data_IF_976621007750
#
_entry.id   IF_976621007750
#
_cell.length_a   1.000
_cell.length_b   1.000
_cell.length_c   1.000
_cell.angle_alpha   90.00
_cell.angle_beta   90.00
_cell.angle_gamma   90.00
#
_symmetry.space_group_name_H-M   'P 1'
#
loop_
_entity.id
_entity.type
_entity.pdbx_description
1 polymer ?
#
# COMPACT_ATOMS: atom_id res chain seq x y z
N UNK A 1 14.98 17.92 -12.26
CA UNK A 1 15.66 16.86 -12.56
C UNK A 1 16.56 16.56 -11.28
N UNK A 2 17.02 17.85 -10.43
CA UNK A 2 17.55 17.06 -9.12
C UNK A 2 17.12 15.99 -8.26
N UNK A 3 15.99 16.77 -7.86
CA UNK A 3 14.62 16.03 -7.02
C UNK A 3 14.54 14.33 -7.27
N UNK A 4 14.72 14.33 -8.63
CA UNK A 4 14.07 12.63 -9.08
C UNK A 4 15.19 11.97 -9.21
N UNK A 5 17.05 12.51 -8.93
CA UNK A 5 18.15 11.92 -8.68
C UNK A 5 18.35 11.65 -6.77
N UNK A 6 17.70 12.77 -6.62
CA UNK A 6 17.61 12.16 -5.01
C UNK A 6 16.76 11.46 -4.40
N UNK A 7 15.32 10.91 -5.61
CA UNK A 7 15.09 9.74 -5.11
C UNK A 7 15.54 8.61 -5.41
N UNK A 8 16.52 8.70 -6.27
CA UNK A 8 17.18 7.67 -6.27
C UNK A 8 18.80 7.04 -5.59
N UNK A 9 18.17 8.38 -4.29
CA UNK A 9 19.26 7.91 -3.33
C UNK A 9 18.79 6.65 -2.48
N UNK A 10 17.90 6.86 -2.33
CA UNK A 10 16.79 5.91 -1.41
C UNK A 10 16.76 4.76 -2.02
N UNK A 11 18.21 3.70 -1.59
CA UNK A 11 18.10 2.32 -2.23
C UNK A 11 16.99 1.24 -2.10
N UNK A 12 16.19 1.32 -0.97
CA UNK A 12 14.76 0.92 -1.01
C UNK A 12 13.61 1.22 -1.80
N UNK A 13 13.73 2.46 -2.17
CA UNK A 13 12.59 3.22 -2.67
C UNK A 13 13.13 2.16 -4.23
N UNK A 14 13.69 2.05 -4.80
CA UNK A 14 14.31 1.51 -6.06
C UNK A 14 14.34 -0.08 -6.18
N UNK A 15 14.38 -0.52 -4.64
CA UNK A 15 14.14 -1.66 -4.45
C UNK A 15 12.37 -2.12 -4.47
N UNK A 16 11.61 -1.44 -4.19
CA UNK A 16 10.10 -1.43 -4.46
C UNK A 16 9.73 -0.85 -5.56
N UNK A 17 10.66 -0.61 -6.23
CA UNK A 17 9.95 -0.59 -7.71
C UNK A 17 10.76 -1.71 -9.01
N UNK A 18 11.88 -2.59 -8.45
CA UNK A 18 11.69 -3.26 -8.80
C UNK A 18 11.41 -4.33 -8.37
N UNK A 19 10.52 -4.56 -7.15
CA UNK A 19 9.46 -5.60 -6.89
C UNK A 19 8.01 -5.35 -7.54
N UNK A 20 7.76 -4.19 -7.79
CA UNK A 20 6.73 -3.59 -8.80
C UNK A 20 7.08 -4.47 -10.34
N UNK A 21 7.75 -3.63 -10.55
CA UNK A 21 8.02 -4.67 -12.02
C UNK A 21 8.10 -6.04 -12.14
N UNK A 22 8.68 -7.05 -11.18
CA UNK A 22 8.86 -8.40 -11.09
C UNK A 22 7.40 -8.83 -10.31
N UNK A 23 6.83 -8.36 -9.98
CA UNK A 23 4.89 -8.46 -9.34
C UNK A 23 4.51 -8.50 -10.59
N UNK A 24 4.43 -7.17 -11.67
CA UNK A 24 3.66 -6.94 -13.11
C UNK A 24 4.23 -8.58 -13.36
N UNK A 25 5.31 -8.51 -13.86
CA UNK A 25 5.78 -9.98 -14.97
C UNK A 25 5.34 -11.18 -14.40
N UNK A 26 5.21 -11.36 -13.15
CA UNK A 26 4.62 -12.37 -12.53
C UNK A 26 3.47 -12.09 -12.44
N UNK A 27 2.58 -11.30 -12.82
CA UNK A 27 1.24 -11.34 -12.82
C UNK A 27 0.34 -11.81 -13.98
N UNK A 28 1.27 -11.79 -14.98
CA UNK A 28 1.10 -12.41 -16.04
C UNK A 28 1.06 -13.72 -16.30
N UNK A 29 1.74 -14.54 -15.48
CA UNK A 29 1.98 -16.01 -15.37
C UNK A 29 1.04 -16.33 -14.23
N UNK A 30 0.45 -15.91 -12.97
CA UNK A 30 0.00 -16.38 -11.92
C UNK A 30 -0.72 -14.99 -11.26
N UNK A 31 -1.88 -15.05 -11.43
CA UNK A 31 -2.42 -14.25 -10.37
C UNK A 31 -2.46 -13.85 -9.19
N UNK A 32 -1.68 -15.25 -8.47
CA UNK A 32 -1.30 -15.32 -7.14
C UNK A 32 -0.49 -13.94 -6.48
N UNK A 33 0.35 -12.57 -7.73
CA UNK A 33 1.21 -11.74 -7.59
C UNK A 33 0.67 -10.75 -7.49
N UNK A 34 -0.97 -10.69 -7.84
CA UNK A 34 -1.54 -9.49 -8.05
C UNK A 34 -2.07 -8.66 -7.13
N UNK A 35 -2.29 -9.38 -5.75
CA UNK A 35 -1.86 -8.95 -4.70
C UNK A 35 -0.85 -7.78 -4.42
N UNK A 36 0.49 -8.26 -4.41
CA UNK A 36 1.35 -7.71 -3.89
C UNK A 36 1.49 -6.75 -4.95
N UNK A 37 1.22 -6.94 -6.51
CA UNK A 37 1.66 -6.08 -7.28
C UNK A 37 0.56 -4.33 -6.61
N UNK A 38 -0.40 -4.81 -6.58
CA UNK A 38 -1.66 -4.09 -5.96
C UNK A 38 -0.87 -3.27 -4.69
N UNK A 39 -0.56 -3.06 -3.45
CA UNK A 39 0.32 -3.15 -2.43
C UNK A 39 1.56 -2.42 -2.36
N UNK A 40 2.54 -3.03 -3.73
CA UNK A 40 3.82 -2.26 -4.27
C UNK A 40 2.98 -0.96 -4.86
N UNK A 41 2.50 -1.18 -6.06
CA UNK A 41 2.27 0.01 -6.55
C UNK A 41 1.51 1.31 -5.93
N UNK A 42 0.72 0.75 -5.27
CA UNK A 42 -0.03 1.92 -3.87
C UNK A 42 1.08 2.31 -2.87
N UNK A 43 1.95 2.00 -2.27
CA UNK A 43 2.83 2.16 -1.49
C UNK A 43 3.65 2.79 -2.30
N UNK A 44 4.68 2.99 -3.85
CA UNK A 44 4.84 3.96 -4.48
C UNK A 44 4.01 4.85 -4.73
N UNK A 45 2.87 5.00 -4.83
CA UNK A 45 2.09 5.96 -5.11
C UNK A 45 2.36 6.96 -3.49
N UNK A 46 2.04 6.49 -2.22
CA UNK A 46 2.13 6.58 -1.22
C UNK A 46 4.02 7.18 -1.28
N UNK A 47 5.00 6.70 -1.03
CA UNK A 47 5.90 7.00 -1.41
C UNK A 47 6.36 8.87 -1.87
N UNK A 48 5.77 8.33 -3.35
CA UNK A 48 6.03 9.36 -4.19
C UNK A 48 4.82 10.70 -3.87
N UNK A 49 3.88 10.46 -3.76
CA UNK A 49 3.06 11.29 -3.07
C UNK A 49 3.22 11.76 -2.05
N UNK A 50 2.88 11.21 -0.77
CA UNK A 50 2.88 11.68 0.81
C UNK A 50 4.24 12.28 1.17
N UNK A 51 4.88 11.33 0.83
CA UNK A 51 6.32 11.62 1.36
C UNK A 51 7.23 13.08 0.86
N UNK A 52 7.45 12.99 -0.37
CA UNK A 52 8.22 13.86 -1.09
C UNK A 52 7.63 15.13 -1.38
N UNK A 53 5.68 14.94 -1.23
CA UNK A 53 4.88 16.46 -1.44
C UNK A 53 5.00 17.35 0.16
N UNK A 54 5.09 16.48 1.15
CA UNK A 54 5.13 16.47 2.36
C UNK A 54 6.74 17.49 2.87
N UNK A 55 8.11 16.98 2.51
CA UNK A 55 8.85 17.53 2.21
C UNK A 55 9.08 18.90 1.63
N UNK A 56 8.12 18.95 0.56
CA UNK A 56 8.19 20.17 -0.18
C UNK A 56 7.33 21.52 0.03
N UNK A 57 6.22 20.73 0.45
CA UNK A 57 5.03 21.78 1.03
C UNK A 57 4.58 22.36 2.29
N UNK A 58 5.89 21.65 3.60
CA UNK A 58 5.66 21.98 4.93
C UNK A 58 6.03 23.70 4.81
N UNK A 59 6.43 24.09 3.98
CA UNK A 59 6.37 26.05 3.79
C UNK A 59 5.28 26.58 3.19
N UNK A 60 3.76 25.78 2.85
CA UNK A 60 2.86 26.51 1.93
C UNK A 60 1.78 26.42 2.10
N UNK A 61 1.76 25.06 3.21
CA UNK A 61 0.06 25.14 3.51
C UNK A 61 0.00 24.29 4.89
N UNK A 62 -1.40 24.83 5.59
CA UNK A 62 -1.15 24.14 6.40
C UNK A 62 -1.17 22.20 6.59
N UNK A 63 -0.29 21.67 7.38
CA UNK A 63 0.00 20.31 7.19
C UNK A 63 -1.59 19.44 6.92
N UNK A 64 -2.33 20.16 8.00
CA UNK A 64 -4.08 19.08 7.94
C UNK A 64 -4.85 19.47 6.80
N UNK A 65 -4.85 20.14 5.62
CA UNK A 65 -5.51 20.47 4.59
C UNK A 65 -4.69 19.64 3.99
N UNK A 66 -3.51 19.90 3.62
CA UNK A 66 -2.76 19.04 2.61
C UNK A 66 -2.98 17.40 2.69
N UNK A 67 -2.87 16.88 4.29
CA UNK A 67 -2.80 15.43 4.42
C UNK A 67 -4.40 15.47 4.04
N UNK A 68 -5.42 15.86 4.16
CA UNK A 68 -6.74 16.08 3.53
C UNK A 68 -7.10 15.47 2.13
N UNK A 69 -6.76 16.32 1.59
CA UNK A 69 -6.77 16.67 -0.30
C UNK A 69 -5.52 15.20 -0.49
N UNK A 70 -4.59 14.76 0.16
CA UNK A 70 -3.95 13.71 -0.48
C UNK A 70 -4.97 12.66 -0.09
N UNK A 71 -5.44 12.36 1.25
CA UNK A 71 -6.27 10.89 1.76
C UNK A 71 -7.50 10.61 0.17
N UNK A 72 -8.08 11.91 -0.03
CA UNK A 72 -8.85 11.96 -1.35
C UNK A 72 -8.29 11.31 -2.72
N UNK A 73 -6.78 11.47 -2.69
CA UNK A 73 -6.51 11.49 -4.14
C UNK A 73 -5.39 10.04 -4.03
N UNK A 74 -5.12 9.56 -2.67
CA UNK A 74 -5.02 8.45 -2.59
C UNK A 74 -6.46 7.01 -2.74
N UNK A 75 -7.50 7.84 -1.93
CA UNK A 75 -8.68 6.75 -2.61
C UNK A 75 -8.88 6.62 -3.81
N UNK A 76 -8.66 7.74 -4.41
CA UNK A 76 -8.90 7.44 -6.15
C UNK A 76 -8.16 6.82 -6.47
N UNK A 77 -6.99 6.92 -6.09
CA UNK A 77 -5.86 6.03 -7.25
C UNK A 77 -6.13 4.58 -6.46
N UNK A 78 -6.18 4.33 -5.22
CA UNK A 78 -6.78 2.70 -5.04
C UNK A 78 -8.12 2.86 -5.93
N UNK A 79 -8.96 2.94 -6.12
CA UNK A 79 -10.07 2.33 -6.53
C UNK A 79 -9.58 2.37 -8.05
N UNK A 80 -9.04 3.31 -8.75
CA UNK A 80 -8.55 2.99 -10.25
C UNK A 80 -7.63 2.00 -10.20
N UNK A 81 -6.52 1.90 -9.31
CA UNK A 81 -5.85 0.31 -9.49
C UNK A 81 -6.58 -0.67 -9.36
N UNK A 82 -7.55 -1.25 -8.53
CA UNK A 82 -8.38 -2.07 -8.07
C UNK A 82 -9.24 -2.14 -9.58
N UNK A 83 -9.18 -1.09 -10.74
CA UNK A 83 -10.56 -1.25 -11.98
C UNK A 83 -9.47 -1.43 -12.70
N UNK A 84 -8.00 -1.29 -12.95
CA UNK A 84 -7.02 -1.92 -14.00
C UNK A 84 -6.43 -3.10 -13.74
N UNK A 85 -6.24 -3.40 -12.64
CA UNK A 85 -5.95 -4.57 -12.31
C UNK A 85 -7.04 -5.98 -12.62
N UNK A 86 -8.27 -5.37 -11.74
CA UNK A 86 -9.32 -5.88 -12.38
C UNK A 86 -9.70 -6.45 -13.68
N UNK A 87 -9.56 -5.60 -14.61
CA UNK A 87 -9.80 -5.97 -15.68
C UNK A 87 -9.00 -6.19 -16.69
N UNK A 88 -7.61 -6.02 -16.26
CA UNK A 88 -5.78 -7.09 -16.62
C UNK A 88 -6.08 -8.21 -16.50
N UNK A 89 -6.34 -8.19 -15.01
CA UNK A 89 -6.01 -10.02 -14.49
C UNK A 89 -7.29 -10.49 -13.55
N UNK A 90 -8.27 -9.86 -13.45
CA UNK A 90 -9.33 -10.48 -12.68
C UNK A 90 -9.87 -9.50 -11.61
N UNK A 91 -11.13 -9.19 -11.42
CA UNK A 91 -11.59 -8.57 -9.87
C UNK A 91 -11.27 -9.06 -8.79
N UNK A 92 -11.47 -11.31 -8.76
CA UNK A 92 -11.07 -11.40 -7.37
C UNK A 92 -9.36 -11.11 -6.75
N UNK A 93 -8.15 -11.74 -7.64
CA UNK A 93 -7.07 -11.28 -7.33
C UNK A 93 -6.77 -9.40 -7.31
N UNK A 94 -7.76 -8.61 -7.34
CA UNK A 94 -7.40 -7.29 -7.66
C UNK A 94 -8.04 -6.71 -6.38
N UNK A 95 -9.16 -7.37 -5.86
CA UNK A 95 -9.75 -7.21 -4.62
C UNK A 95 -9.07 -7.86 -3.58
N UNK A 96 -8.41 -8.79 -3.78
CA UNK A 96 -7.31 -9.74 -2.82
C UNK A 96 -6.50 -8.34 -2.32
N UNK A 97 -5.88 -7.66 -3.07
CA UNK A 97 -5.10 -6.47 -3.25
C UNK A 97 -5.24 -5.31 -1.87
N UNK A 98 -7.01 -5.23 -2.84
CA UNK A 98 -7.81 -3.90 -1.64
C UNK A 98 -7.79 -4.58 -0.33
N UNK A 99 -8.02 -5.27 -0.02
CA UNK A 99 -8.25 -6.62 1.30
C UNK A 99 -7.02 -6.45 1.57
N UNK A 100 -5.72 -6.44 1.56
CA UNK A 100 -4.02 -6.44 1.83
C UNK A 100 -4.06 -5.29 2.22
N UNK A 101 -4.52 -3.95 1.46
CA UNK A 101 -4.20 -2.30 1.66
C UNK A 101 -5.39 -2.32 3.32
N UNK A 102 -6.76 -2.46 3.26
CA UNK A 102 -7.55 -2.35 4.25
C UNK A 102 -6.73 -3.12 5.89
N UNK A 103 -6.34 -4.06 5.44
CA UNK A 103 -5.79 -4.63 6.61
C UNK A 103 -4.24 -3.93 7.21
N UNK A 104 -3.51 -3.13 6.41
CA UNK A 104 -2.72 -2.12 6.32
C UNK A 104 -1.72 -2.62 6.08
N UNK A 105 -1.32 -3.31 5.19
CA UNK A 105 -0.12 -4.10 5.05
C UNK A 105 0.83 -2.77 4.14
N UNK A 106 -0.06 -2.24 3.54
CA UNK A 106 0.97 -1.17 2.54
C UNK A 106 1.62 0.06 3.66
N UNK A 107 0.75 -0.20 4.47
CA UNK A 107 1.30 1.18 5.85
C UNK A 107 2.90 0.56 6.31
N UNK A 108 2.84 -0.69 6.24
CA UNK A 108 3.98 -1.07 7.23
C UNK A 108 4.77 -1.30 6.14
N UNK A 109 4.82 -1.72 4.62
CA UNK A 109 5.99 -1.75 3.54
C UNK A 109 6.17 0.23 3.82
N UNK A 110 5.46 0.92 3.89
CA UNK A 110 5.63 2.14 3.52
C UNK A 110 6.71 2.42 4.83
N UNK A 111 7.10 2.35 5.99
CA UNK A 111 8.21 2.87 6.80
C UNK A 111 9.42 1.85 6.41
N UNK A 112 9.16 0.43 6.05
CA UNK A 112 10.28 -0.45 6.01
C UNK A 112 10.80 0.17 4.73
N UNK A 113 10.36 0.29 3.35
CA UNK A 113 10.99 1.22 2.08
C UNK A 113 11.70 2.28 2.67
N UNK A 114 10.79 3.38 3.35
CA UNK A 114 11.91 4.72 3.80
C UNK A 114 12.65 4.35 4.85
N UNK A 115 12.92 3.09 5.27
CA UNK A 115 13.76 3.25 6.44
C UNK A 115 13.54 4.10 7.48
N UNK A 116 12.34 4.44 8.07
CA UNK A 116 11.68 5.01 8.85
C UNK A 116 11.78 4.55 10.34
N UNK A 117 11.78 4.75 11.41
CA UNK A 117 11.40 4.12 12.43
C UNK A 117 9.62 3.73 12.83
N UNK A 118 9.30 2.81 12.99
CA UNK A 118 7.86 2.26 13.22
C UNK A 118 7.05 3.39 14.23
N UNK A 119 6.00 4.21 14.03
CA UNK A 119 5.38 4.79 15.28
C UNK A 119 4.78 3.58 16.22
N UNK A 120 5.28 4.47 17.56
CA UNK A 120 4.62 3.88 18.91
C UNK A 120 3.47 3.56 19.05
N UNK A 121 2.70 4.53 18.60
CA UNK A 121 1.56 4.23 18.40
C UNK A 121 1.00 4.89 16.48
N UNK A 122 -0.33 4.10 16.14
CA UNK A 122 -0.68 4.17 14.91
C UNK A 122 -2.40 4.67 15.10
N UNK A 123 -2.30 5.90 14.88
CA UNK A 123 -3.82 6.58 14.77
C UNK A 123 -4.36 7.08 13.59
N UNK A 124 -3.57 6.61 12.47
CA UNK A 124 -4.60 6.87 10.83
C UNK A 124 -5.25 5.86 10.67
N UNK A 125 -4.41 4.27 11.24
CA UNK A 125 -5.54 3.55 10.89
C UNK A 125 -6.76 3.00 11.30
N UNK A 126 -7.60 4.10 11.45
CA UNK A 126 -8.80 3.35 12.68
C UNK A 126 -9.89 3.06 11.20
N UNK A 127 -9.64 2.75 9.96
CA UNK A 127 -10.44 2.10 8.66
C UNK A 127 -9.89 1.01 9.10
N UNK A 128 -8.86 0.35 9.26
CA UNK A 128 -8.85 -0.57 9.39
C UNK A 128 -9.56 -1.99 10.25
N UNK A 129 -9.53 -3.08 9.91
CA UNK A 129 -10.83 -4.07 11.12
C UNK A 129 -10.48 -3.28 12.31
N UNK A 130 -9.08 -3.84 13.10
CA UNK A 130 -8.72 -3.86 14.67
C UNK A 130 -8.87 -1.99 14.61
N UNK A 131 -8.49 -0.88 13.73
CA UNK A 131 -8.67 0.29 13.75
C UNK A 131 -10.30 1.00 14.08
N UNK A 132 -10.47 0.43 13.31
CA UNK A 132 -12.34 0.38 13.93
C UNK A 132 -12.47 0.37 15.18
N UNK A 133 -12.53 -0.89 15.94
CA UNK A 133 -12.36 -0.95 17.57
C UNK A 133 -11.67 -0.09 18.47
N UNK A 134 -10.32 -0.01 17.84
CA UNK A 134 -9.41 0.90 18.57
C UNK A 134 -8.37 1.86 18.23
N UNK A 135 -9.17 2.94 17.90
CA UNK A 135 -8.42 3.84 17.19
C UNK A 135 -6.90 4.61 17.29
N UNK A 136 -6.29 3.40 18.24
CA UNK A 136 -5.12 4.14 18.52
C UNK A 136 -4.26 2.73 18.61
N UNK A 137 -3.36 2.27 17.84
CA UNK A 137 -2.90 1.01 17.18
C UNK A 137 -1.01 0.93 17.93
N UNK A 138 -1.34 -0.34 18.29
CA UNK A 138 0.59 -0.83 18.32
C UNK A 138 0.85 -1.43 17.13
N UNK A 139 2.53 -1.34 17.11
CA UNK A 139 2.92 -2.13 16.23
C UNK A 139 2.40 -3.64 15.89
N UNK A 140 2.45 -3.93 17.06
CA UNK A 140 1.92 -5.76 17.71
C UNK A 140 0.29 -5.88 16.83
N UNK A 141 -0.07 -5.04 17.50
CA UNK A 141 -1.67 -4.81 16.47
C UNK A 141 -1.94 -4.58 15.15
N UNK A 142 -0.76 -3.81 14.44
CA UNK A 142 -0.61 -3.81 13.46
C UNK A 142 0.06 -4.88 12.67
N UNK A 143 1.17 -5.57 13.04
CA UNK A 143 1.54 -6.64 12.78
C UNK A 143 0.50 -7.67 12.63
N UNK A 144 -0.25 -7.83 13.89
CA UNK A 144 -1.55 -9.08 13.94
C UNK A 144 -2.58 -9.08 12.42
N UNK A 145 -2.91 -7.28 12.23
CA UNK A 145 -4.22 -7.63 11.56
C UNK A 145 -3.25 -7.71 9.88
N UNK A 146 -1.93 -6.99 9.70
CA UNK A 146 -1.40 -7.08 8.18
C UNK A 146 -1.67 -8.43 8.16
N UNK A 147 -1.14 -9.38 8.63
CA UNK A 147 -0.74 -10.71 8.97
C UNK A 147 -2.05 -11.67 8.77
N UNK A 148 -2.89 -11.58 9.11
CA UNK A 148 -4.48 -11.64 9.17
C UNK A 148 -4.83 -11.16 7.83
N UNK A 149 -4.77 -10.18 7.15
CA UNK A 149 -5.31 -9.35 5.93
C UNK A 149 -4.29 -10.49 4.68
N UNK A 150 -3.04 -10.83 5.26
CA UNK A 150 -2.73 -11.64 4.12
C UNK A 150 -3.17 -13.13 4.13
N UNK A 151 -3.00 -13.30 4.98
CA UNK A 151 -3.68 -14.79 5.17
C UNK A 151 -5.18 -15.04 4.43
N UNK A 152 -5.67 -13.93 5.04
CA UNK A 152 -6.96 -14.02 4.22
C UNK A 152 -7.26 -13.94 2.97
N UNK A 153 -6.35 -12.88 2.38
CA UNK A 153 -6.13 -12.63 1.01
C UNK A 153 -6.18 -13.44 0.49
N UNK A 154 -4.72 -14.32 0.55
CA UNK A 154 -4.45 -16.23 -0.27
C UNK A 154 -5.05 -17.07 0.28
N UNK A 155 -5.61 -17.27 1.27
CA UNK A 155 -6.69 -17.99 1.29
C UNK A 155 -8.24 -18.02 0.56
N UNK A 156 -8.68 -16.80 0.33
CA UNK A 156 -9.55 -16.83 -0.44
C UNK A 156 -9.86 -17.03 -2.18
N UNK A 157 -7.86 -16.50 -2.25
CA UNK A 157 -7.49 -16.31 -3.37
C UNK A 157 -7.35 -18.19 -4.35
N UNK A 158 -6.57 -18.79 -3.28
CA UNK A 158 -6.38 -19.76 -3.23
C UNK A 158 -7.52 -20.58 -3.63
N UNK A 159 -8.76 -20.56 -2.91
CA UNK A 159 -9.92 -21.39 -2.88
C UNK A 159 -10.31 -20.56 -4.77
N UNK A 160 -10.57 -19.52 -4.56
CA UNK A 160 -11.33 -19.10 -5.85
C UNK A 160 -10.38 -20.26 -7.25
N UNK A 161 -9.07 -20.12 -7.45
CA UNK A 161 -7.97 -21.24 -7.92
C UNK A 161 -8.58 -22.35 -8.20
N UNK A 162 -9.11 -22.67 -7.06
CA UNK A 162 -9.47 -24.56 -7.27
C UNK A 162 -10.93 -24.63 -7.52
N UNK A 163 -11.68 -23.73 -7.52
CA UNK A 163 -13.17 -23.58 -8.25
C UNK A 163 -13.02 -23.57 -10.05
N UNK A 164 -12.18 -23.59 -10.32
CA UNK A 164 -11.78 -23.15 -11.95
C UNK A 164 -10.73 -23.90 -12.15
#
# INVERSE_FOLDING_TARGET
>A
MKDLLNILKYRWITLNVILVLLSLLFSYYSVLTVPALFVLVSNLFDILGYHFTLIRRQNQLPEKEYVKSYRIIQLMFDITLVLLLGVTFGWFPALCGGVLKIFGVQDLLYYFFLKKPYPKIWTWLRWTPIGLIKPQLTLNEVIIQSSTGIFISYFFLLRHLNFF
#
